data_IF_987494840290
#
_entry.id   IF_987494840290
#
_cell.length_a   1.000
_cell.length_b   1.000
_cell.length_c   1.000
_cell.angle_alpha   90.00
_cell.angle_beta   90.00
_cell.angle_gamma   90.00
#
_symmetry.space_group_name_H-M   'P 1'
#
loop_
_entity.id
_entity.type
_entity.pdbx_description
1 polymer ?
#
# COMPACT_ATOMS: atom_id res chain seq x y z
N UNK A 1 18.40 -4.57 -12.17
CA UNK A 1 18.66 -3.70 -12.52
C UNK A 1 18.32 -3.16 -13.65
N UNK A 2 17.75 -2.66 -14.16
CA UNK A 2 17.93 -2.55 -15.93
C UNK A 2 19.21 -2.03 -16.88
N UNK A 3 19.38 -1.55 -17.90
CA UNK A 3 20.41 -1.38 -19.11
C UNK A 3 20.30 0.50 -18.52
N UNK A 4 21.72 1.07 -18.43
CA UNK A 4 22.17 2.34 -18.15
C UNK A 4 21.65 3.26 -17.24
N UNK A 5 21.37 2.31 -16.36
CA UNK A 5 21.28 2.85 -14.61
C UNK A 5 22.77 3.23 -13.81
N UNK A 6 22.68 4.68 -13.29
CA UNK A 6 23.52 4.71 -12.91
C UNK A 6 23.62 5.04 -11.17
N UNK A 7 24.40 4.32 -10.61
CA UNK A 7 24.11 4.09 -8.97
C UNK A 7 25.44 4.84 -8.42
N UNK A 8 25.16 5.94 -7.76
CA UNK A 8 26.56 6.68 -7.01
C UNK A 8 26.22 6.76 -5.16
N UNK A 9 26.56 6.24 -4.95
CA UNK A 9 26.87 6.47 -3.33
C UNK A 9 25.73 5.88 -2.43
N UNK A 10 24.53 5.33 -3.61
CA UNK A 10 23.25 4.94 -2.79
C UNK A 10 23.37 3.22 -2.25
N UNK A 11 22.42 3.22 -1.79
CA UNK A 11 22.24 1.44 -1.32
C UNK A 11 21.06 1.51 -1.68
N UNK A 12 20.70 0.12 -2.44
CA UNK A 12 19.49 -0.29 -2.87
C UNK A 12 19.04 -1.58 -2.30
N UNK A 13 18.04 -2.31 -1.05
CA UNK A 13 17.97 -3.07 -0.76
C UNK A 13 17.54 -4.27 -1.58
N UNK A 14 16.97 -5.50 -1.16
CA UNK A 14 16.18 -6.73 -1.96
C UNK A 14 14.84 -6.88 -2.52
N UNK A 15 14.98 -7.15 -3.31
CA UNK A 15 13.66 -7.70 -4.39
C UNK A 15 13.28 -6.20 -4.79
N UNK A 16 13.90 -5.31 -4.79
CA UNK A 16 13.63 -4.11 -5.65
C UNK A 16 13.92 -3.90 -6.99
N UNK A 17 13.11 -3.63 -7.96
CA UNK A 17 13.46 -3.38 -9.44
C UNK A 17 13.72 -2.65 -9.97
N UNK A 18 14.34 -1.92 -10.75
CA UNK A 18 15.12 -0.58 -10.95
C UNK A 18 15.38 -0.57 -12.86
N UNK A 19 14.14 0.54 -13.38
CA UNK A 19 14.01 1.07 -14.11
C UNK A 19 15.29 1.63 -15.38
N UNK A 20 15.37 1.19 -16.97
CA UNK A 20 16.41 2.21 -17.38
C UNK A 20 16.41 3.38 -17.40
N UNK A 21 18.10 3.59 -17.62
CA UNK A 21 18.55 5.35 -18.15
C UNK A 21 17.60 6.09 -16.44
N UNK A 22 18.07 5.34 -15.35
CA UNK A 22 17.35 5.62 -14.20
C UNK A 22 18.95 5.75 -12.97
N UNK A 23 18.78 7.04 -12.69
CA UNK A 23 19.91 8.04 -11.83
C UNK A 23 19.16 7.87 -10.38
N UNK A 24 20.72 7.29 -9.22
CA UNK A 24 20.50 7.11 -8.13
C UNK A 24 21.64 7.42 -7.42
N UNK A 25 21.52 8.81 -6.98
CA UNK A 25 23.14 9.51 -6.08
C UNK A 25 22.04 9.59 -4.57
N UNK A 26 23.54 9.38 -3.70
CA UNK A 26 23.38 9.33 -2.24
C UNK A 26 22.13 9.06 -1.79
N UNK A 27 21.31 8.17 -1.84
CA UNK A 27 20.36 7.58 -1.59
C UNK A 27 20.15 6.71 -0.99
N UNK A 28 19.21 6.09 -0.43
CA UNK A 28 18.36 4.78 0.30
C UNK A 28 17.46 4.12 -0.36
N UNK A 29 17.32 3.28 -0.98
CA UNK A 29 15.96 2.39 -1.52
C UNK A 29 15.70 1.06 -1.02
N UNK A 30 14.39 1.24 -0.10
CA UNK A 30 14.02 -0.20 0.73
C UNK A 30 13.97 -0.83 -0.24
N UNK A 31 13.06 -2.32 0.52
CA UNK A 31 13.06 -3.50 -0.47
C UNK A 31 11.81 -3.37 -1.06
N UNK A 32 11.81 -4.41 -1.90
CA UNK A 32 10.62 -5.00 -2.70
C UNK A 32 9.76 -3.36 -3.43
N UNK A 33 11.08 -2.66 -3.75
CA UNK A 33 10.36 -1.20 -4.52
C UNK A 33 10.15 -1.31 -6.31
N UNK A 34 9.45 -0.65 -6.37
CA UNK A 34 9.33 -0.96 -8.18
C UNK A 34 9.41 0.53 -8.39
N UNK A 35 10.49 0.85 -8.85
CA UNK A 35 11.13 1.98 -9.81
C UNK A 35 11.03 1.30 -11.17
N UNK A 36 10.33 3.02 -11.60
CA UNK A 36 10.63 3.20 -13.41
C UNK A 36 11.92 3.63 -14.16
N UNK A 37 11.49 3.36 -15.47
CA UNK A 37 12.67 4.18 -16.55
C UNK A 37 12.79 5.33 -16.20
N UNK A 38 13.62 6.17 -16.45
CA UNK A 38 14.66 7.47 -16.11
C UNK A 38 13.60 8.18 -15.19
N UNK A 39 13.86 7.21 -14.17
CA UNK A 39 13.73 7.82 -12.67
C UNK A 39 15.08 8.66 -12.44
N UNK A 40 14.70 9.76 -12.15
CA UNK A 40 15.84 10.31 -10.55
C UNK A 40 15.64 10.59 -9.55
N UNK A 41 16.64 10.15 -8.77
CA UNK A 41 16.84 10.01 -6.91
C UNK A 41 17.72 11.02 -6.82
N UNK A 42 17.48 12.23 -6.39
CA UNK A 42 19.16 12.94 -5.69
C UNK A 42 19.33 12.67 -4.40
N UNK A 43 20.21 13.21 -3.67
CA UNK A 43 20.84 13.00 -3.05
C UNK A 43 20.09 13.04 -1.66
N UNK A 44 20.59 12.41 -0.34
CA UNK A 44 20.12 12.63 0.77
C UNK A 44 18.61 12.00 1.34
N UNK A 45 17.96 11.26 -0.48
CA UNK A 45 16.72 11.01 -0.21
C UNK A 45 16.47 9.06 0.12
N UNK A 46 15.25 9.14 0.92
CA UNK A 46 15.47 8.31 1.27
C UNK A 46 13.88 7.64 0.52
N UNK A 47 13.68 5.95 0.19
CA UNK A 47 12.57 5.29 -0.53
C UNK A 47 12.07 4.55 0.68
N UNK A 48 10.79 4.62 1.00
CA UNK A 48 10.25 3.34 2.05
C UNK A 48 9.81 2.26 1.21
N UNK A 49 10.00 1.22 2.06
CA UNK A 49 9.93 -0.49 1.59
C UNK A 49 8.58 -0.22 0.62
N UNK A 50 8.32 -1.38 -0.38
CA UNK A 50 6.72 -1.34 -1.46
C UNK A 50 6.55 -0.41 -2.08
N UNK A 51 7.72 0.36 -2.11
CA UNK A 51 6.88 1.70 -2.59
C UNK A 51 7.27 2.01 -4.37
N UNK A 52 6.76 2.54 -5.19
CA UNK A 52 6.36 2.22 -6.51
C UNK A 52 6.58 4.05 -6.86
N UNK A 53 7.76 3.95 -7.71
CA UNK A 53 7.68 5.18 -8.69
C UNK A 53 7.50 4.62 -10.17
N UNK A 54 6.83 5.55 -10.22
CA UNK A 54 6.63 5.65 -12.24
C UNK A 54 7.80 6.43 -12.93
N UNK A 55 7.51 6.06 -13.97
CA UNK A 55 8.44 6.44 -15.14
C UNK A 55 8.84 7.66 -14.87
N UNK A 56 9.88 8.25 -15.23
CA UNK A 56 10.38 9.81 -15.36
C UNK A 56 9.73 10.78 -14.03
N UNK A 57 9.67 9.66 -12.86
CA UNK A 57 9.67 10.51 -11.69
C UNK A 57 10.68 11.30 -10.61
N UNK A 58 10.87 12.33 -10.61
CA UNK A 58 12.14 13.07 -9.70
C UNK A 58 11.96 13.19 -8.63
N UNK A 59 12.79 12.46 -7.84
CA UNK A 59 12.92 12.57 -6.15
C UNK A 59 14.08 14.02 -6.01
N UNK A 60 13.79 15.16 -5.33
CA UNK A 60 14.48 16.48 -5.49
C UNK A 60 15.40 16.12 -3.67
N UNK A 61 16.62 16.56 -3.99
CA UNK A 61 16.91 16.55 -2.17
C UNK A 61 16.74 16.48 -1.34
N UNK A 62 17.07 15.49 -0.10
CA UNK A 62 16.27 15.40 1.03
C UNK A 62 14.57 14.73 1.11
N UNK A 63 14.60 14.35 -0.28
CA UNK A 63 13.00 14.39 0.10
C UNK A 63 12.65 12.32 0.40
N UNK A 64 11.59 12.22 1.31
CA UNK A 64 11.45 11.41 1.84
C UNK A 64 9.74 10.76 1.81
N UNK A 65 10.29 9.86 0.48
CA UNK A 65 9.36 8.83 -0.13
C UNK A 65 8.92 7.99 1.58
N UNK A 66 7.44 7.55 1.86
CA UNK A 66 6.86 6.53 3.05
C UNK A 66 7.55 5.23 2.23
N UNK A 67 6.89 4.00 3.04
CA UNK A 67 6.76 2.65 2.85
C UNK A 67 5.28 2.65 1.83
N UNK A 68 5.16 1.92 0.53
CA UNK A 68 3.66 1.94 -0.03
C UNK A 68 3.58 3.04 -0.58
N UNK A 69 3.98 3.72 -0.70
CA UNK A 69 4.09 5.28 -1.40
C UNK A 69 3.76 4.70 -3.05
N UNK A 70 2.53 4.69 -3.72
CA UNK A 70 2.48 4.93 -5.20
C UNK A 70 3.19 6.44 -5.68
N UNK A 71 4.20 6.59 -6.29
CA UNK A 71 4.25 8.12 -7.13
C UNK A 71 3.70 7.77 -8.61
N UNK A 72 3.04 8.40 -8.95
CA UNK A 72 2.54 8.61 -10.11
C UNK A 72 3.71 9.31 -11.71
N UNK A 73 3.48 8.26 -12.78
CA UNK A 73 4.76 8.60 -14.06
C UNK A 73 5.06 10.06 -13.82
N UNK A 74 6.14 10.76 -14.50
CA UNK A 74 6.18 12.47 -14.28
C UNK A 74 6.19 13.48 -13.31
N UNK A 75 6.01 12.52 -11.94
CA UNK A 75 5.57 13.71 -10.98
C UNK A 75 7.01 14.02 -10.35
N UNK A 76 7.28 15.16 -9.49
CA UNK A 76 8.47 15.76 -8.76
C UNK A 76 7.78 15.33 -7.80
N UNK A 77 8.89 15.02 -6.77
CA UNK A 77 8.61 14.84 -4.93
C UNK A 77 9.57 15.67 -4.55
N UNK A 78 8.86 16.84 -3.98
CA UNK A 78 9.85 18.09 -2.98
C UNK A 78 9.48 17.64 -1.91
N UNK A 79 10.56 17.12 -0.38
CA UNK A 79 10.43 16.95 0.92
C UNK A 79 9.89 15.70 1.16
N UNK A 80 8.46 15.76 2.12
CA UNK A 80 8.45 14.36 2.91
C UNK A 80 7.04 13.82 1.87
N UNK A 81 6.89 12.69 1.03
CA UNK A 81 5.47 12.23 0.92
C UNK A 81 5.59 10.64 1.79
N UNK A 82 4.63 11.02 3.14
CA UNK A 82 4.24 9.86 3.11
C UNK A 82 2.59 9.34 3.00
N UNK A 83 2.22 8.09 2.24
CA UNK A 83 0.84 7.65 2.08
C UNK A 83 0.40 7.82 3.58
N UNK A 84 0.66 7.18 4.34
CA UNK A 84 0.11 6.88 5.53
C UNK A 84 -1.00 8.26 5.84
N UNK A 85 -0.91 9.15 6.11
CA UNK A 85 -1.51 10.71 6.94
C UNK A 85 -2.99 10.39 5.40
N UNK A 86 -2.73 10.55 4.28
CA UNK A 86 -3.93 11.51 3.17
C UNK A 86 -4.78 9.45 2.88
N UNK A 87 -4.15 8.71 2.87
CA UNK A 87 -5.55 7.45 2.59
C UNK A 87 -6.09 6.89 3.96
N UNK A 88 -5.35 7.55 5.13
CA UNK A 88 -6.20 6.88 6.23
C UNK A 88 -7.54 8.14 6.67
N UNK A 89 -7.09 9.67 6.18
CA UNK A 89 -8.21 10.36 5.86
C UNK A 89 -9.45 9.85 5.27
N UNK A 90 -9.25 9.80 3.99
CA UNK A 90 -9.42 9.45 2.94
C UNK A 90 -10.82 7.92 3.07
N UNK A 91 -9.95 6.79 3.56
CA UNK A 91 -10.42 5.79 3.71
C UNK A 91 -10.96 5.68 5.51
N UNK A 92 -10.68 6.41 6.04
CA UNK A 92 -11.30 7.10 7.02
C UNK A 92 -12.77 7.47 7.34
N UNK A 93 -12.47 8.90 6.33
CA UNK A 93 -13.79 9.60 6.02
C UNK A 93 -15.23 8.57 4.90
N UNK A 94 -14.57 7.41 4.08
CA UNK A 94 -15.04 6.46 3.13
C UNK A 94 -15.87 5.57 4.31
N UNK A 95 -14.94 5.14 5.71
CA UNK A 95 -15.64 3.78 6.84
C UNK A 95 -16.40 4.87 7.50
N UNK A 96 -15.98 6.42 7.48
CA UNK A 96 -16.86 6.94 8.76
C UNK A 96 -18.18 7.32 8.64
N UNK A 97 -18.82 7.45 7.31
CA UNK A 97 -20.22 7.16 6.79
C UNK A 97 -20.61 5.66 7.00
N UNK A 98 -19.47 4.63 6.85
CA UNK A 98 -19.56 3.27 7.25
C UNK A 98 -19.74 2.62 8.62
N UNK A 99 -19.52 3.89 9.60
CA UNK A 99 -18.68 3.64 11.19
C UNK A 99 -19.52 3.93 12.05
N UNK A 100 -20.44 4.75 11.73
CA UNK A 100 -21.41 5.14 12.90
C UNK A 100 -22.24 3.72 13.69
N UNK A 101 -21.90 2.74 13.14
CA UNK A 101 -22.48 1.30 14.02
C UNK A 101 -21.28 0.25 14.55
N UNK A 102 -20.17 0.23 14.19
CA UNK A 102 -18.89 -0.64 14.30
C UNK A 102 -17.84 -0.88 15.17
N UNK A 103 -17.51 0.48 15.61
CA UNK A 103 -16.38 0.71 16.47
C UNK A 103 -15.30 -0.68 16.00
N UNK A 104 -14.30 -0.04 15.16
CA UNK A 104 -12.97 -0.55 14.49
C UNK A 104 -12.40 0.04 15.39
N UNK A 105 -10.99 -0.71 15.37
CA UNK A 105 -9.36 -0.09 15.82
C UNK A 105 -8.73 0.51 14.24
N UNK A 106 -7.92 1.26 14.73
CA UNK A 106 -6.95 1.48 13.44
C UNK A 106 -6.63 0.46 12.35
N UNK A 107 -6.27 -1.09 13.16
CA UNK A 107 -5.53 -1.79 12.57
C UNK A 107 -6.37 -2.71 11.63
N UNK A 108 -7.89 -2.19 12.12
CA UNK A 108 -9.09 -3.34 11.54
C UNK A 108 -9.16 -2.25 10.38
N UNK A 109 -9.47 -1.28 10.28
CA UNK A 109 -9.71 -0.03 8.96
C UNK A 109 -9.15 -0.45 8.05
N UNK A 110 -7.52 -0.64 8.52
CA UNK A 110 -6.86 -0.76 6.99
C UNK A 110 -6.81 -1.98 6.85
N UNK A 111 -6.87 -3.12 7.22
CA UNK A 111 -7.43 -4.35 6.98
C UNK A 111 -9.00 -4.27 6.16
N UNK A 112 -9.99 -3.64 6.65
CA UNK A 112 -11.09 -3.32 5.91
C UNK A 112 -10.79 -2.65 4.36
N UNK A 113 -9.95 -1.83 4.58
CA UNK A 113 -9.77 -0.77 3.65
C UNK A 113 -9.30 -1.79 2.06
N UNK A 114 -8.16 -2.26 2.65
CA UNK A 114 -7.27 -3.30 2.19
C UNK A 114 -7.94 -4.35 0.65
N UNK A 115 -9.00 -4.95 2.19
CA UNK A 115 -9.82 -5.89 1.40
C UNK A 115 -11.26 -5.32 0.77
N UNK A 116 -11.49 -3.72 0.82
CA UNK A 116 -12.59 -2.84 -0.09
C UNK A 116 -11.84 -2.61 -1.58
N UNK A 117 -10.36 -2.55 -1.34
CA UNK A 117 -9.60 -2.26 -2.74
C UNK A 117 -9.76 -3.19 -3.08
N UNK A 118 -8.94 -4.42 -2.77
CA UNK A 118 -8.70 -5.70 -3.52
C UNK A 118 -9.79 -6.36 -4.17
N UNK A 119 -11.17 -6.16 -3.58
CA UNK A 119 -11.90 -7.28 -3.20
C UNK A 119 -11.97 -8.64 -2.57
N UNK A 120 -10.83 -9.57 -2.93
CA UNK A 120 -10.66 -10.23 -2.42
C UNK A 120 -8.98 -10.52 -2.04
N UNK A 121 -8.65 -10.57 -0.86
CA UNK A 121 -6.92 -11.06 -0.69
C UNK A 121 -6.63 -12.31 0.15
N UNK A 122 -5.93 -12.76 0.23
CA UNK A 122 -5.11 -13.47 1.29
C UNK A 122 -4.63 -12.95 2.81
N UNK A 123 -4.22 -13.50 3.41
CA UNK A 123 -3.81 -12.98 4.65
C UNK A 123 -2.06 -12.43 4.58
N UNK A 124 -1.40 -13.07 3.34
CA UNK A 124 -0.24 -12.50 3.27
C UNK A 124 -0.15 -11.41 2.39
N UNK A 125 -1.30 -10.85 1.47
CA UNK A 125 -1.33 -10.09 0.49
C UNK A 125 -2.18 -8.93 1.32
N UNK A 126 -2.88 -9.33 2.25
CA UNK A 126 -3.35 -7.76 3.18
C UNK A 126 -2.23 -7.77 4.54
N UNK A 127 -1.30 -8.51 4.91
CA UNK A 127 -0.12 -8.08 5.37
C UNK A 127 1.20 -7.38 4.82
N UNK A 128 1.35 -7.75 3.78
CA UNK A 128 1.72 -6.88 2.68
C UNK A 128 1.74 -5.35 2.17
N UNK A 129 0.18 -5.57 2.33
CA UNK A 129 -0.34 -3.82 2.28
C UNK A 129 -0.61 -3.23 3.17
N UNK A 130 -0.97 -3.51 4.24
CA UNK A 130 -1.34 -3.35 6.06
C UNK A 130 -0.04 -2.43 6.29
N UNK A 131 1.13 -3.35 6.12
CA UNK A 131 2.16 -3.30 6.97
C UNK A 131 1.98 -3.90 8.22
N UNK A 132 1.06 -4.15 8.73
CA UNK A 132 0.76 -5.09 10.12
C UNK A 132 1.30 -6.85 10.05
N UNK A 133 1.88 -6.63 11.09
CA UNK A 133 2.46 -8.17 11.03
C UNK A 133 1.60 -9.26 11.01
N UNK A 134 2.46 -10.63 10.16
CA UNK A 134 0.96 -11.73 9.89
C UNK A 134 0.35 -11.79 10.96
N UNK A 135 1.05 -12.42 11.92
CA UNK A 135 0.36 -12.59 13.45
C UNK A 135 -1.01 -12.08 13.97
N UNK A 136 -0.22 -11.08 14.14
CA UNK A 136 -1.57 -9.80 13.68
C UNK A 136 -2.29 -9.49 12.70
N UNK A 137 -2.17 -9.51 11.72
CA UNK A 137 -3.27 -9.86 10.60
C UNK A 137 -3.83 -10.97 10.72
N UNK A 138 -3.50 -11.60 11.16
CA UNK A 138 -4.50 -13.09 11.69
C UNK A 138 -5.28 -12.69 12.39
N UNK A 139 -4.93 -12.39 13.74
CA UNK A 139 -5.86 -12.35 15.37
C UNK A 139 -7.12 -11.05 14.60
N UNK A 140 -6.37 -10.18 13.85
CA UNK A 140 -7.75 -8.92 13.35
C UNK A 140 -8.41 -9.45 12.45
N UNK A 141 -8.31 -10.02 11.35
CA UNK A 141 -9.20 -11.06 10.56
C UNK A 141 -10.14 -12.11 11.14
N UNK A 142 -9.70 -12.90 12.01
CA UNK A 142 -10.26 -13.76 13.10
C UNK A 142 -11.03 -13.05 13.63
N UNK A 143 -11.25 -11.73 14.43
CA UNK A 143 -12.10 -10.93 15.33
C UNK A 143 -12.76 -10.22 14.11
N UNK A 144 -12.26 -9.89 13.12
CA UNK A 144 -13.60 -9.43 11.72
C UNK A 144 -14.54 -10.47 11.48
N UNK A 145 -14.40 -11.64 11.64
CA UNK A 145 -14.80 -12.97 10.90
C UNK A 145 -15.80 -13.24 11.88
N UNK A 146 -15.69 -13.22 13.44
CA UNK A 146 -16.37 -13.05 14.53
C UNK A 146 -17.41 -12.45 14.46
N UNK A 147 -17.09 -11.57 14.44
CA UNK A 147 -18.14 -10.08 14.09
C UNK A 147 -18.54 -9.80 12.88
N UNK A 148 -18.56 -11.45 11.98
CA UNK A 148 -19.45 -11.26 10.27
C UNK A 148 -19.18 -10.11 9.53
N UNK A 149 -18.12 -9.16 9.73
CA UNK A 149 -17.53 -8.02 8.89
C UNK A 149 -16.69 -8.49 7.84
N UNK A 150 -15.94 -9.61 8.05
CA UNK A 150 -15.42 -10.29 6.84
C UNK A 150 -15.84 -11.70 6.33
N UNK A 151 -15.47 -12.63 5.21
CA UNK A 151 -15.86 -14.08 5.38
C UNK A 151 -14.79 -13.88 4.65
N UNK A 152 -14.45 -15.71 5.10
CA UNK A 152 -13.15 -16.21 4.39
C UNK A 152 -14.21 -17.55 3.84
N UNK A 153 -13.29 -18.12 2.57
CA UNK A 153 -13.38 -19.09 1.81
C UNK A 153 -11.90 -19.51 1.18
N UNK A 154 -12.29 -20.66 0.50
CA UNK A 154 -10.99 -21.29 -0.22
C UNK A 154 -10.43 -21.68 1.21
N UNK A 155 -9.77 -23.09 0.42
CA UNK A 155 -9.14 -24.24 1.63
C UNK A 155 -7.40 -23.69 1.49
N UNK A 156 -6.83 -23.23 0.53
CA UNK A 156 -5.78 -22.92 0.70
C UNK A 156 -5.18 -22.62 -0.25
N UNK A 157 -4.44 -20.74 -0.74
CA UNK A 157 -4.71 -19.76 0.84
C UNK A 157 -6.00 -19.78 0.74
N UNK A 158 -6.26 -19.37 2.44
CA UNK A 158 -7.40 -18.88 2.71
C UNK A 158 -7.89 -17.61 2.35
N UNK A 159 -8.80 -17.65 1.61
CA UNK A 159 -8.90 -15.77 1.05
C UNK A 159 -9.90 -15.19 2.31
N UNK A 160 -9.63 -13.77 1.78
CA UNK A 160 -10.87 -13.00 2.46
C UNK A 160 -11.23 -11.91 2.17
N UNK A 161 -12.58 -11.67 2.28
CA UNK A 161 -13.30 -10.77 1.51
C UNK A 161 -14.15 -9.84 2.87
N UNK A 162 -14.32 -8.65 2.47
CA UNK A 162 -15.60 -8.01 2.81
C UNK A 162 -16.99 -8.75 3.18
N UNK A 163 -17.50 -8.88 4.10
CA UNK A 163 -18.73 -9.44 4.28
C UNK A 163 -19.90 -8.59 3.47
N UNK A 164 -20.33 -8.55 2.37
CA UNK A 164 -21.02 -7.60 1.43
C UNK A 164 -22.33 -7.71 2.36
N UNK A 165 -22.92 -6.20 2.99
CA UNK A 165 -23.96 -6.04 2.90
C UNK A 165 -24.72 -6.33 1.88
N UNK A 166 -25.55 -7.57 1.05
CA UNK A 166 -26.52 -7.47 0.35
C UNK A 166 -27.42 -5.99 0.91
N UNK A 167 -26.87 -4.72 0.39
CA UNK A 167 -28.36 -4.07 0.13
C UNK A 167 -29.52 -4.17 -0.61
N UNK A 168 -30.37 -5.26 0.59
CA UNK A 168 -31.59 -5.26 0.13
C UNK A 168 -32.06 -4.62 -0.72
N UNK A 169 -32.07 -4.38 -2.08
CA UNK A 169 -32.38 -3.57 -2.76
C UNK A 169 -34.04 -4.25 -2.87
N UNK A 170 -34.96 -4.15 -2.00
CA UNK A 170 -36.71 -4.55 -2.06
C UNK A 170 -36.70 -3.66 -3.00
N UNK A 171 -36.45 -4.12 -4.29
CA UNK A 171 -37.39 -3.49 -5.16
C UNK A 171 -39.02 -3.73 -4.94
N UNK A 172 -39.46 -3.66 -4.54
CA UNK A 172 -40.93 -3.24 -4.42
C UNK A 172 -41.44 -3.69 -5.88
N UNK A 173 -42.44 -4.80 -6.37
CA UNK A 173 -42.48 -5.07 -7.47
C UNK A 173 -43.86 -5.46 -6.81
N UNK A 174 -44.84 -4.80 -6.91
CA UNK A 174 -46.35 -5.21 -7.15
C UNK A 174 -46.93 -4.13 -7.58
#
# INVERSE_FOLDING_TARGET
>A
ISASTKITFSVVYENTRIGANTVLDTCVVAENCRIGDRVEIERDTVVGAGTELGDGSHLTVQSRVGPFVVVQPHTVVEGTVTAFEKDIERICGLLEKAHAGFGLTHEEAKVCGTLCELGEADARTITRFTNIPYSRTLSILTGLQERGITVSFGNIPKMYALAREEVKDARSSS
#
